data_IF_601649528356
#
_entry.id   IF_601649528356
#
_cell.length_a   1.000
_cell.length_b   1.000
_cell.length_c   1.000
_cell.angle_alpha   90.00
_cell.angle_beta   90.00
_cell.angle_gamma   90.00
#
_symmetry.space_group_name_H-M   'P 1'
#
loop_
_entity.id
_entity.type
_entity.pdbx_description
1 polymer ?
#
# COMPACT_ATOMS: atom_id res chain seq x y z
N UNK A 1 18.66 48.55 2.94
CA UNK A 1 17.90 47.89 1.70
C UNK A 1 18.66 46.36 1.96
N UNK A 2 18.18 45.57 2.24
CA UNK A 2 18.90 43.58 1.74
C UNK A 2 17.67 43.71 1.84
N UNK A 3 16.58 42.34 0.92
CA UNK A 3 15.80 41.91 0.55
C UNK A 3 15.03 41.46 1.96
N UNK A 4 14.07 41.63 2.48
CA UNK A 4 13.04 40.41 3.25
C UNK A 4 12.67 39.75 1.82
N UNK A 5 12.94 38.63 2.08
CA UNK A 5 11.94 37.41 1.33
C UNK A 5 10.28 37.16 2.00
N UNK A 6 9.30 37.15 1.37
CA UNK A 6 8.28 36.95 1.54
C UNK A 6 7.87 35.88 1.85
N UNK A 7 7.93 34.66 2.94
CA UNK A 7 7.24 33.84 3.14
C UNK A 7 6.40 32.75 2.16
N UNK A 8 6.88 31.89 1.25
CA UNK A 8 5.98 31.97 -0.01
C UNK A 8 5.56 30.48 0.83
N UNK A 9 4.68 30.45 2.12
CA UNK A 9 3.89 29.43 2.72
C UNK A 9 2.70 29.08 1.54
N UNK A 10 3.05 29.19 0.11
CA UNK A 10 1.68 29.14 -0.79
C UNK A 10 0.91 28.05 -0.05
N UNK A 11 -0.21 27.70 0.64
CA UNK A 11 -1.84 26.93 0.16
C UNK A 11 -1.43 25.53 0.36
N UNK A 12 -1.21 24.68 1.26
CA UNK A 12 -1.39 23.68 1.06
C UNK A 12 -3.51 23.83 0.46
N UNK A 13 -3.29 23.33 -1.25
CA UNK A 13 -4.13 23.39 -1.70
C UNK A 13 -4.94 22.52 -1.52
N UNK A 14 -5.87 22.84 -0.73
CA UNK A 14 -6.91 22.13 -0.59
C UNK A 14 -7.29 21.03 -1.40
N UNK A 15 -7.25 20.09 -0.97
CA UNK A 15 -7.17 18.80 -1.77
C UNK A 15 -9.26 18.44 -2.31
N UNK A 16 -9.24 18.66 -3.74
CA UNK A 16 -10.62 18.63 -3.87
C UNK A 16 -11.35 17.64 -3.68
N UNK A 17 -12.50 17.04 -3.24
CA UNK A 17 -12.86 15.86 -2.71
C UNK A 17 -12.79 15.05 -4.41
N UNK A 18 -11.49 14.37 -4.13
CA UNK A 18 -12.14 13.00 -5.38
C UNK A 18 -13.77 12.31 -5.16
N UNK A 19 -14.51 12.67 -6.10
CA UNK A 19 -15.53 12.28 -6.44
C UNK A 19 -15.65 10.92 -6.31
N UNK A 20 -16.63 9.93 -5.68
CA UNK A 20 -16.64 8.73 -5.43
C UNK A 20 -16.87 8.11 -7.38
N UNK A 21 -17.71 8.47 -7.91
CA UNK A 21 -17.48 8.13 -9.36
C UNK A 21 -16.39 8.13 -9.77
N UNK A 22 -15.11 9.25 -9.81
CA UNK A 22 -14.09 9.27 -10.10
C UNK A 22 -13.30 8.51 -9.87
N UNK A 23 -13.44 7.88 -8.29
CA UNK A 23 -12.98 6.70 -8.19
C UNK A 23 -12.85 5.26 -8.28
N UNK A 24 -14.07 5.40 -8.71
CA UNK A 24 -14.57 3.99 -9.24
C UNK A 24 -13.99 4.14 -10.89
N UNK A 25 -13.99 5.48 -11.44
CA UNK A 25 -13.22 5.04 -13.27
C UNK A 25 -11.44 4.46 -12.98
N UNK A 26 -11.17 5.72 -11.88
CA UNK A 26 -10.10 5.07 -11.45
C UNK A 26 -9.57 3.86 -11.48
N UNK A 27 -10.39 2.99 -10.05
CA UNK A 27 -10.40 1.38 -10.02
C UNK A 27 -10.38 0.49 -10.96
N UNK A 28 -11.09 1.47 -12.00
CA UNK A 28 -11.56 0.22 -13.08
C UNK A 28 -10.16 0.59 -13.99
N UNK A 29 -9.96 1.99 -13.88
CA UNK A 29 -8.61 1.68 -15.07
C UNK A 29 -7.56 1.11 -14.61
N UNK A 30 -6.96 1.11 -13.36
CA UNK A 30 -5.94 0.80 -12.75
C UNK A 30 -5.99 -1.59 -12.44
N UNK A 31 -7.24 -1.53 -13.12
CA UNK A 31 -7.12 -3.11 -13.06
C UNK A 31 -7.36 -3.32 -15.01
N UNK A 32 -7.30 -2.58 -15.31
CA UNK A 32 -7.12 -2.68 -17.21
C UNK A 32 -5.89 -2.98 -17.33
N UNK A 33 -4.70 -1.69 -16.57
CA UNK A 33 -3.55 -2.00 -17.13
C UNK A 33 -3.01 -2.77 -16.27
N UNK A 34 -3.28 -3.43 -15.42
CA UNK A 34 -2.79 -5.00 -14.91
C UNK A 34 -3.10 -5.69 -15.55
N UNK A 35 -3.90 -6.23 -16.28
CA UNK A 35 -4.26 -7.04 -17.44
C UNK A 35 -3.42 -7.16 -18.82
N UNK A 36 -3.39 -5.48 -18.77
CA UNK A 36 -2.59 -5.31 -19.85
C UNK A 36 -0.86 -5.69 -19.69
N UNK A 37 -0.63 -5.17 -18.48
CA UNK A 37 0.60 -5.41 -18.05
C UNK A 37 1.26 -7.01 -17.94
N UNK A 38 -0.22 -7.94 -18.36
CA UNK A 38 0.34 -9.28 -17.82
C UNK A 38 -0.20 -9.28 -16.33
N UNK A 39 -0.88 -8.95 -15.66
CA UNK A 39 -0.90 -9.59 -14.13
C UNK A 39 -2.16 -10.20 -14.17
N UNK A 40 -1.98 -11.25 -13.36
CA UNK A 40 -3.27 -12.45 -13.10
C UNK A 40 -4.49 -11.81 -12.56
N UNK A 41 -4.23 -11.23 -11.71
CA UNK A 41 -4.80 -10.36 -10.63
C UNK A 41 -4.61 -9.45 -10.24
N UNK A 42 -5.98 -8.47 -9.90
CA UNK A 42 -5.36 -7.10 -8.87
C UNK A 42 -6.57 -6.65 -8.04
N UNK A 43 -6.11 -6.50 -6.90
CA UNK A 43 -7.12 -5.97 -5.91
C UNK A 43 -6.52 -5.16 -5.33
N UNK A 44 -7.45 -3.95 -4.65
CA UNK A 44 -7.24 -2.38 -3.98
C UNK A 44 -7.94 -2.85 -2.51
N UNK A 45 -7.13 -2.50 -1.64
CA UNK A 45 -7.54 -2.60 -0.17
C UNK A 45 -7.38 -1.40 0.62
N UNK A 46 -8.11 -1.19 1.27
CA UNK A 46 -8.23 -0.49 2.59
C UNK A 46 -7.24 -0.07 3.43
N UNK A 47 -6.69 0.55 4.05
CA UNK A 47 -5.13 0.68 5.21
C UNK A 47 -5.61 0.21 6.37
N UNK A 48 -6.82 -0.02 6.97
CA UNK A 48 -6.95 -0.34 7.93
C UNK A 48 -6.80 -1.73 8.42
N UNK A 49 -5.74 -1.42 9.75
CA UNK A 49 -4.90 -3.20 9.67
C UNK A 49 -4.96 -2.97 11.19
N UNK A 50 -5.54 -2.28 12.07
CA UNK A 50 -5.54 -2.37 13.51
C UNK A 50 -5.84 -3.64 13.93
N UNK A 51 -6.57 -4.35 13.43
CA UNK A 51 -6.75 -6.19 13.73
C UNK A 51 -5.84 -6.88 13.40
N UNK A 52 -4.87 -6.98 12.06
CA UNK A 52 -4.12 -7.68 12.21
C UNK A 52 -2.64 -7.07 12.80
N UNK A 53 -2.30 -5.79 12.73
CA UNK A 53 -1.29 -5.43 13.86
C UNK A 53 -1.82 -6.16 15.31
N UNK A 54 -2.42 -6.42 15.81
CA UNK A 54 -2.95 -7.29 17.21
C UNK A 54 -2.43 -8.27 16.78
N UNK A 55 -2.78 -9.23 15.93
CA UNK A 55 -2.58 -10.14 15.49
C UNK A 55 -0.94 -10.82 15.55
N UNK A 56 -0.31 -10.02 14.46
CA UNK A 56 1.45 -9.54 14.33
C UNK A 56 2.00 -9.85 16.11
N UNK A 57 1.45 -8.73 16.78
CA UNK A 57 1.60 -8.60 17.92
C UNK A 57 1.59 -9.78 18.94
N UNK A 58 0.51 -10.38 19.18
CA UNK A 58 0.22 -11.55 19.54
C UNK A 58 1.64 -13.01 19.20
N UNK A 59 1.46 -12.72 17.68
CA UNK A 59 2.02 -13.93 16.97
C UNK A 59 3.41 -13.77 17.58
N UNK A 60 4.26 -12.80 17.34
CA UNK A 60 5.89 -11.88 17.90
C UNK A 60 5.57 -12.24 19.64
N UNK A 61 5.23 -11.64 20.22
CA UNK A 61 5.18 -12.80 21.45
C UNK A 61 5.24 -13.70 21.84
N UNK A 62 4.76 -14.67 21.30
CA UNK A 62 4.66 -15.97 21.64
C UNK A 62 6.24 -16.74 20.66
N UNK A 63 7.19 -15.68 20.28
CA UNK A 63 8.07 -16.01 19.34
C UNK A 63 7.62 -17.39 17.88
N UNK A 64 6.37 -17.06 18.07
CA UNK A 64 6.38 -17.83 16.53
C UNK A 64 7.20 -17.49 15.30
N UNK A 65 7.91 -16.73 15.23
CA UNK A 65 8.50 -15.83 14.13
C UNK A 65 9.95 -17.41 14.08
N UNK A 66 10.66 -17.57 15.05
CA UNK A 66 11.93 -18.99 14.97
C UNK A 66 12.88 -17.99 14.83
N UNK A 67 13.77 -18.18 13.36
CA UNK A 67 15.08 -17.19 13.41
C UNK A 67 14.75 -15.79 12.47
N UNK A 68 13.70 -16.00 12.22
CA UNK A 68 13.22 -14.72 11.42
C UNK A 68 13.08 -13.08 12.23
N UNK A 69 14.25 -13.34 12.88
CA UNK A 69 14.25 -11.54 13.06
C UNK A 69 13.94 -10.33 12.71
N UNK A 70 14.42 -10.41 11.27
CA UNK A 70 13.95 -9.09 10.26
C UNK A 70 12.24 -9.03 10.93
N UNK A 71 11.30 -9.61 11.57
CA UNK A 71 9.62 -9.80 11.69
C UNK A 71 9.85 -8.69 12.71
N UNK A 72 10.53 -9.13 13.48
CA UNK A 72 10.70 -8.04 14.86
C UNK A 72 10.72 -7.24 14.80
N UNK A 73 12.18 -6.84 14.15
CA UNK A 73 12.73 -6.03 13.62
C UNK A 73 12.23 -4.51 13.47
N UNK A 74 11.34 -5.15 12.28
CA UNK A 74 10.96 -3.35 11.73
C UNK A 74 9.87 -2.84 12.06
N UNK A 75 9.04 -3.65 13.54
CA UNK A 75 8.27 -2.63 14.32
C UNK A 75 6.74 -2.31 13.10
N UNK A 76 6.09 -0.92 13.72
CA UNK A 76 5.24 -0.41 13.16
C UNK A 76 5.02 -0.45 11.62
N UNK A 77 6.02 -0.15 11.07
CA UNK A 77 6.02 0.04 9.28
C UNK A 77 5.39 -1.29 8.41
N UNK A 78 5.08 -2.23 9.36
CA UNK A 78 4.73 -3.60 8.43
C UNK A 78 2.88 -3.30 8.48
N UNK A 79 2.74 -2.78 9.94
CA UNK A 79 1.12 -2.33 9.93
C UNK A 79 0.48 -1.05 9.69
N UNK A 80 1.70 0.04 9.82
CA UNK A 80 1.37 1.57 9.21
C UNK A 80 2.01 1.64 8.12
N UNK A 81 0.89 1.58 7.02
CA UNK A 81 1.19 2.17 5.20
C UNK A 81 1.62 3.76 5.64
N UNK A 82 1.24 4.29 6.15
CA UNK A 82 1.45 5.94 6.79
C UNK A 82 3.02 6.24 7.37
N UNK A 83 3.26 5.44 8.07
CA UNK A 83 4.79 5.06 8.21
C UNK A 83 5.69 4.46 7.28
N UNK A 84 5.76 4.26 6.47
CA UNK A 84 5.96 3.57 5.31
C UNK A 84 6.55 4.81 4.08
N UNK A 85 5.12 5.69 3.97
CA UNK A 85 4.62 6.39 2.79
C UNK A 85 3.77 7.54 3.56
N UNK A 86 4.30 8.69 3.82
CA UNK A 86 3.13 9.42 4.09
C UNK A 86 1.61 10.14 2.97
N UNK A 87 0.67 9.56 3.67
CA UNK A 87 -0.84 9.88 3.00
C UNK A 87 -0.94 8.71 1.95
N UNK A 88 -0.56 7.95 2.30
CA UNK A 88 -1.11 6.45 2.13
C UNK A 88 -2.54 6.04 2.22
N UNK A 89 -2.97 5.38 1.10
CA UNK A 89 -4.85 6.01 1.48
C UNK A 89 -5.41 4.56 1.19
N UNK A 90 -4.72 3.42 0.13
CA UNK A 90 -5.08 2.54 -0.30
C UNK A 90 -3.57 1.78 -0.57
N UNK A 91 -3.67 0.55 -0.31
CA UNK A 91 -2.66 -0.42 -1.28
C UNK A 91 -3.43 -1.27 -2.59
N UNK A 92 -2.31 -0.99 -3.32
CA UNK A 92 -2.74 -2.05 -4.60
C UNK A 92 -2.04 -3.32 -4.48
N UNK A 93 -2.65 -4.43 -4.72
CA UNK A 93 -1.93 -5.85 -4.58
C UNK A 93 -1.98 -6.50 -6.06
N UNK A 94 -0.88 -6.80 -6.52
CA UNK A 94 -1.53 -8.05 -8.28
C UNK A 94 -0.69 -9.17 -7.40
N UNK A 95 -0.98 -10.07 -8.56
CA UNK A 95 -0.30 -10.99 -8.58
C UNK A 95 0.21 -12.26 -9.90
N UNK A 96 0.71 -12.68 -10.62
CA UNK A 96 1.58 -13.77 -11.01
C UNK A 96 1.36 -14.79 -10.48
N UNK A 97 0.67 -15.47 -11.56
CA UNK A 97 1.03 -17.23 -11.36
C UNK A 97 2.08 -17.96 -11.73
N UNK A 98 2.42 -18.39 -10.48
CA UNK A 98 4.39 -18.83 -10.62
C UNK A 98 4.24 -19.63 -11.56
N UNK A 99 3.05 -20.68 -11.60
CA UNK A 99 3.53 -22.28 -12.71
C UNK A 99 2.15 -21.51 -13.43
N UNK A 100 1.97 -21.02 -14.35
CA UNK A 100 1.18 -21.17 -15.67
C UNK A 100 0.48 -21.86 -15.95
N UNK A 101 -0.94 -21.59 -16.78
CA UNK A 101 -1.44 -23.17 -17.02
C UNK A 101 -1.04 -23.98 -18.55
N UNK A 102 0.17 -22.93 -19.20
CA UNK A 102 0.57 -23.59 -20.28
C UNK A 102 1.65 -24.27 -19.84
N UNK A 103 2.63 -24.19 -18.30
CA UNK A 103 3.64 -24.97 -18.79
C UNK A 103 3.61 -26.28 -17.79
N UNK A 104 4.51 -26.88 -19.12
CA UNK A 104 4.51 -28.66 -18.98
C UNK A 104 5.53 -28.81 -17.81
N UNK A 105 4.39 -29.99 -16.97
CA UNK A 105 5.78 -30.33 -16.16
C UNK A 105 6.58 -31.45 -16.43
N UNK A 106 7.93 -31.10 -16.38
CA UNK A 106 9.11 -31.92 -16.38
C UNK A 106 8.74 -33.81 -16.38
#
# INVERSE_FOLDING_TARGET
>A
MRHHRPSNALKLKTLNPISKQRLQEISIQIKHWATELGFADLAIAHIQLSEHEAHLNEWLSKNFHGEMGYMAKHGTKRSRPDELEPGTLSVISVRIDYFPPQAESI
#
